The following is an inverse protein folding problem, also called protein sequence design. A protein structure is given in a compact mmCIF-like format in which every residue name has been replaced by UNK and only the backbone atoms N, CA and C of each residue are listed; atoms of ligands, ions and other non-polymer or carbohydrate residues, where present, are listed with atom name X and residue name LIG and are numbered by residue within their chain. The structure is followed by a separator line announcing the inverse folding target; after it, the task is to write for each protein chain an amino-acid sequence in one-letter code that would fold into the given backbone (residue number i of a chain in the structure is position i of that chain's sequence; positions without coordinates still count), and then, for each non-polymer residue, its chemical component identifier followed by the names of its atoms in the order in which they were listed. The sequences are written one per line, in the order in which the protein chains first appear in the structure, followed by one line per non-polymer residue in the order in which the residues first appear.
data_IF_910431425411
#
_entry.id   IF_910431425411
#
_cell.length_a   1.000
_cell.length_b   1.000
_cell.length_c   1.000
_cell.angle_alpha   90.00
_cell.angle_beta   90.00
_cell.angle_gamma   90.00
#
_symmetry.space_group_name_H-M   'P 1'
#
loop_
_entity.id
_entity.type
_entity.pdbx_description
1 polymer ?
#
# COMPACT_ATOMS: atom_id res chain seq x y z
N UNK A 1 -3.84 3.64 -19.57
CA UNK A 1 -4.68 2.41 -19.10
C UNK A 1 -4.95 2.03 -18.27
N UNK A 2 -6.22 2.50 -17.52
CA UNK A 2 -6.55 2.26 -15.88
C UNK A 2 -5.62 1.94 -14.86
N UNK A 3 -4.98 2.73 -14.28
CA UNK A 3 -4.84 3.83 -13.66
C UNK A 3 -5.55 3.30 -12.21
N UNK A 4 -5.72 1.81 -11.87
CA UNK A 4 -6.66 1.62 -10.41
C UNK A 4 -5.77 1.53 -9.29
N UNK A 5 -4.90 1.75 -9.35
CA UNK A 5 -3.46 1.45 -7.93
C UNK A 5 -3.52 2.58 -7.16
N UNK A 6 -4.21 3.09 -5.96
CA UNK A 6 -4.46 4.12 -5.40
C UNK A 6 -3.72 3.57 -3.94
N UNK A 7 -3.06 4.76 -3.56
CA UNK A 7 -2.63 4.57 -1.82
C UNK A 7 -3.14 5.87 -1.02
N UNK A 8 -4.15 5.41 -0.22
CA UNK A 8 -4.85 6.14 0.57
C UNK A 8 -3.94 6.48 1.77
N UNK A 9 -3.59 7.44 2.63
CA UNK A 9 -2.98 7.13 4.09
C UNK A 9 -4.09 8.16 5.03
N UNK A 10 -4.47 7.42 5.99
CA UNK A 10 -5.40 8.22 7.20
C UNK A 10 -4.31 8.18 8.07
N UNK A 11 -4.51 9.45 9.05
CA UNK A 11 -3.46 10.15 9.82
C UNK A 11 -4.52 9.75 10.83
N UNK A 12 -3.62 9.80 12.21
CA UNK A 12 -4.18 9.72 13.65
C UNK A 12 -4.50 10.89 14.00
N UNK A 13 -4.59 12.61 13.14
CA UNK A 13 -5.29 13.40 13.37
C UNK A 13 -6.39 13.65 12.51
N UNK A 14 -6.73 12.67 12.24
CA UNK A 14 -8.16 12.33 11.34
C UNK A 14 -7.72 12.83 9.83
N UNK A 15 -6.91 13.51 9.41
CA UNK A 15 -6.65 14.11 7.93
C UNK A 15 -6.41 12.59 6.92
N UNK A 16 -6.46 12.67 5.73
CA UNK A 16 -6.19 12.30 4.15
C UNK A 16 -5.26 12.60 3.51
N UNK A 17 -4.49 11.24 3.06
CA UNK A 17 -4.16 11.53 1.90
C UNK A 17 -3.92 10.43 0.63
N UNK A 18 -4.15 11.05 -0.41
CA UNK A 18 -4.43 9.95 -1.57
C UNK A 18 -3.23 9.77 -2.62
N UNK A 19 -2.67 8.87 -3.35
CA UNK A 19 -1.75 9.10 -4.43
C UNK A 19 -2.00 7.52 -5.28
N UNK A 20 -1.88 8.49 -6.46
CA UNK A 20 -2.20 7.32 -7.74
C UNK A 20 -0.83 7.20 -7.87
N UNK A 21 -0.67 5.59 -8.66
CA UNK A 21 0.73 5.40 -8.31
C UNK A 21 0.78 4.62 -9.83
N UNK A 22 1.49 4.67 -10.69
CA UNK A 22 2.04 2.76 -11.53
C UNK A 22 2.34 2.18 -11.08
N UNK A 23 2.73 0.84 -11.74
CA UNK A 23 3.27 -0.44 -11.56
C UNK A 23 4.69 -0.48 -11.44
N UNK A 24 4.82 -0.69 -9.64
CA UNK A 24 6.31 -0.13 -9.13
C UNK A 24 7.52 -1.46 -9.44
N UNK A 25 7.01 -2.63 -10.15
CA UNK A 25 8.07 -3.22 -10.29
C UNK A 25 7.10 -4.43 -10.85
N UNK A 26 8.00 -5.08 -12.25
CA UNK A 26 6.89 -6.11 -13.20
C UNK A 26 7.21 -7.72 -12.42
N UNK A 27 8.38 -8.00 -11.25
CA UNK A 27 9.04 -8.69 -11.08
C UNK A 27 8.16 -9.46 -9.72
N UNK A 28 7.04 -10.77 -8.78
CA UNK A 28 6.42 -10.88 -8.31
C UNK A 28 7.65 -10.90 -6.83
N UNK A 29 8.56 -11.51 -6.93
CA UNK A 29 9.58 -11.11 -5.36
C UNK A 29 10.03 -9.67 -5.36
N UNK A 30 10.30 -9.09 -6.28
CA UNK A 30 10.06 -7.63 -5.89
C UNK A 30 8.94 -6.76 -5.22
N UNK A 31 8.25 -7.29 -5.48
CA UNK A 31 6.44 -6.97 -5.33
C UNK A 31 6.21 -7.31 -3.73
N UNK A 32 6.57 -8.67 -3.43
CA UNK A 32 6.82 -9.06 -1.71
C UNK A 32 7.83 -8.63 -1.09
N UNK A 33 8.70 -8.01 -1.26
CA UNK A 33 9.91 -7.70 -0.54
C UNK A 33 9.07 -6.35 -0.60
N UNK A 34 8.65 -5.77 -0.89
CA UNK A 34 8.22 -3.95 -0.58
C UNK A 34 7.12 -4.13 0.07
N UNK A 35 6.20 -5.18 0.46
CA UNK A 35 5.32 -5.01 1.19
C UNK A 35 5.47 -5.42 2.03
N UNK A 36 6.71 -6.70 2.64
CA UNK A 36 7.17 -6.90 3.67
C UNK A 36 7.99 -5.67 4.31
N UNK A 37 8.90 -4.94 3.78
CA UNK A 37 9.58 -3.92 3.93
C UNK A 37 8.56 -2.98 4.60
N UNK A 38 7.74 -2.96 3.87
CA UNK A 38 6.06 -1.79 4.26
C UNK A 38 5.93 -2.01 5.62
N UNK A 39 5.80 -3.30 5.77
CA UNK A 39 4.81 -3.90 6.98
C UNK A 39 5.85 -3.95 8.26
N UNK A 40 7.57 -3.99 7.88
CA UNK A 40 8.11 -4.19 8.96
C UNK A 40 9.14 -2.67 9.16
N UNK A 41 8.46 -2.25 8.66
CA UNK A 41 9.00 -0.34 8.53
C UNK A 41 8.81 0.55 9.40
N UNK A 42 9.55 1.58 9.79
CA UNK A 42 9.30 2.17 10.85
C UNK A 42 8.61 3.99 10.20
N UNK A 43 9.22 3.67 9.07
CA UNK A 43 8.47 4.97 7.84
C UNK A 43 7.63 4.53 6.68
N UNK A 44 6.94 5.26 6.00
CA UNK A 44 6.25 5.34 4.89
C UNK A 44 7.27 6.17 3.58
N UNK A 45 7.82 5.77 2.69
CA UNK A 45 8.35 6.84 1.90
C UNK A 45 7.31 6.83 0.69
N UNK A 46 7.12 7.81 0.08
CA UNK A 46 6.51 8.22 -1.51
C UNK A 46 7.47 9.54 -2.14
N UNK A 47 7.67 9.07 -2.89
CA UNK A 47 8.11 9.77 -4.24
C UNK A 47 7.01 10.28 -4.82
N UNK A 48 6.63 11.84 -5.23
CA UNK A 48 5.66 12.42 -5.80
C UNK A 48 6.19 13.91 -6.12
N UNK A 49 5.97 13.96 -7.27
CA UNK A 49 6.32 15.42 -8.15
C UNK A 49 7.87 15.81 -7.86
N UNK A 50 8.64 15.17 -8.03
CA UNK A 50 10.11 15.42 -7.72
C UNK A 50 10.55 15.30 -6.24
N UNK A 51 9.31 15.62 -4.98
CA UNK A 51 9.79 15.31 -3.74
C UNK A 51 9.74 14.12 -2.48
N UNK A 52 10.57 13.90 -1.90
CA UNK A 52 10.07 12.48 -1.27
C UNK A 52 9.58 12.82 0.12
N UNK A 53 8.43 12.20 0.10
CA UNK A 53 7.93 12.48 1.88
C UNK A 53 7.96 11.25 2.36
N UNK A 54 8.35 11.57 4.01
CA UNK A 54 8.67 10.24 4.78
C UNK A 54 7.52 10.64 5.68
N UNK A 55 6.64 9.40 6.01
CA UNK A 55 5.91 9.45 6.85
C UNK A 55 6.00 8.31 8.34
N UNK A 56 6.14 9.17 8.89
CA UNK A 56 6.67 7.74 10.43
C UNK A 56 5.16 6.83 10.59
N UNK A 57 5.41 5.88 10.74
CA UNK A 57 4.28 4.90 11.12
C UNK A 57 3.19 5.51 12.13
N UNK A 58 3.81 5.62 13.06
CA UNK A 58 2.96 6.34 13.85
C UNK A 58 1.80 7.03 13.88
N UNK A 59 2.59 8.06 12.59
CA UNK A 59 1.63 9.04 12.36
C UNK A 59 0.05 8.47 11.73
N UNK A 60 0.55 7.65 11.17
CA UNK A 60 -0.24 7.03 10.00
C UNK A 60 -1.54 6.03 10.88
N UNK A 61 -3.08 5.73 11.00
CA UNK A 61 -3.64 5.09 11.93
C UNK A 61 -4.27 3.72 10.81
N UNK A 62 -4.05 4.12 9.41
CA UNK A 62 -4.21 3.03 8.44
C UNK A 62 -3.39 3.28 7.14
N UNK A 63 -3.49 2.05 6.54
CA UNK A 63 -3.11 2.13 5.01
C UNK A 63 -3.72 1.33 4.07
N UNK A 64 -4.56 2.28 3.11
CA UNK A 64 -5.51 1.59 2.12
C UNK A 64 -4.77 1.61 1.07
N UNK A 65 -4.17 0.27 0.76
CA UNK A 65 -4.13 0.00 -0.73
C UNK A 65 -5.07 -0.75 -1.67
N UNK A 66 -5.52 -0.17 -3.27
CA UNK A 66 -5.72 -0.69 -3.65
C UNK A 66 -5.23 -0.66 -5.13
N UNK A 67 -5.47 -2.10 -5.53
CA UNK A 67 -4.91 -2.59 -6.37
C UNK A 67 -5.63 -3.29 -7.85
N UNK A 68 -5.42 -3.02 -9.06
CA UNK A 68 -6.42 -3.07 -10.18
C UNK A 68 -6.28 -5.45 -10.16
N UNK A 69 -7.64 -5.45 -10.81
CA UNK A 69 -7.89 -6.60 -10.81
C UNK A 69 -8.56 -7.67 -8.98
N UNK A 70 -8.06 -8.26 -9.24
CA UNK A 70 -8.95 -9.98 -8.42
C UNK A 70 -8.12 -9.47 -6.59
N UNK A 71 -7.53 -7.99 -6.86
CA UNK A 71 -6.82 -7.20 -5.33
C UNK A 71 -5.77 -8.05 -4.85
N UNK A 72 -5.47 -8.38 -3.87
CA UNK A 72 -4.17 -8.89 -3.34
C UNK A 72 -4.36 -10.53 -3.33
N UNK A 73 -4.27 -10.92 -4.23
CA UNK A 73 -4.33 -12.53 -4.39
C UNK A 73 -3.55 -13.29 -4.14
N UNK A 74 -3.51 -14.38 -3.31
CA UNK A 74 -2.61 -15.60 -2.82
C UNK A 74 -1.41 -15.69 -4.13
N UNK A 75 -1.56 -15.20 -5.34
CA UNK A 75 -0.94 -15.53 -6.38
C UNK A 75 0.25 -14.59 -6.57
N UNK A 76 0.01 -13.33 -6.32
CA UNK A 76 0.35 -12.43 -6.45
C UNK A 76 0.99 -11.49 -5.33
N UNK A 77 0.85 -11.91 -4.16
CA UNK A 77 1.43 -11.18 -2.82
C UNK A 77 1.55 -11.77 -1.86
N UNK A 78 2.19 -13.20 -0.99
CA UNK A 78 2.07 -13.09 0.13
C UNK A 78 2.20 -12.30 1.20
N UNK A 79 0.24 -12.13 1.58
CA UNK A 79 -0.14 -11.58 2.62
C UNK A 79 0.71 -11.75 4.33
N UNK A 80 0.40 -11.40 5.31
CA UNK A 80 0.73 -12.00 6.69
C UNK A 80 -0.54 -13.63 6.50
N UNK A 81 -0.26 -14.54 7.08
CA UNK A 81 -0.86 -15.90 7.66
C UNK A 81 -2.15 -15.56 8.61
N UNK A 82 -2.04 -14.15 9.02
CA UNK A 82 -3.34 -14.20 9.96
C UNK A 82 -4.32 -13.10 9.00
N UNK A 83 -3.90 -13.01 7.68
CA UNK A 83 -5.25 -11.53 6.61
C UNK A 83 -6.50 -12.83 6.81
N UNK A 84 -7.34 -11.64 6.92
CA UNK A 84 -9.21 -11.94 6.42
C UNK A 84 -9.39 -12.07 4.97
N UNK A 85 -9.62 -12.69 4.37
CA UNK A 85 -9.77 -12.52 2.70
C UNK A 85 -11.30 -12.40 2.27
N UNK A 86 -11.62 -11.54 1.52
CA UNK A 86 -12.68 -11.42 0.63
C UNK A 86 -13.21 -10.97 1.99
N UNK A 87 -13.40 -10.17 2.89
CA UNK A 87 -13.80 -9.07 3.37
C UNK A 87 -15.04 -8.25 2.94
N UNK A 88 -16.18 -7.85 3.47
CA UNK A 88 -17.12 -6.61 2.53
C UNK A 88 -16.97 -5.44 3.86
N UNK A 89 -17.19 -4.48 3.52
CA UNK A 89 -17.70 -3.38 4.35
C UNK A 89 -19.32 -2.87 4.55
N UNK A 90 -19.99 -3.47 5.56
CA UNK A 90 -21.14 -2.73 5.87
C UNK A 90 -21.91 -1.85 6.38
#
# INVERSE_FOLDING_TARGET
MAKDRMLILHFVDGNKLSFDFPEQTDIAAGKQIKIEDLLKGNHLVVEVEGSLLVFPVHNIKYIQLTLPGKGFDASSIRLPPHTIRGAVIR
#
